data_IF_605882004077
#
_entry.id   IF_605882004077
#
_cell.length_a   1.000
_cell.length_b   1.000
_cell.length_c   1.000
_cell.angle_alpha   90.00
_cell.angle_beta   90.00
_cell.angle_gamma   90.00
#
_symmetry.space_group_name_H-M   'P 1'
#
loop_
_entity.id
_entity.type
_entity.pdbx_description
1 polymer ?
#
# COMPACT_ATOMS: atom_id res chain seq x y z
N UNK A 1 3.21 -17.36 -2.82
CA UNK A 1 1.79 -16.88 -3.49
C UNK A 1 2.66 -15.35 -3.97
N UNK A 2 2.60 -15.52 -4.98
CA UNK A 2 3.04 -13.78 -5.49
C UNK A 2 1.35 -12.78 -5.75
N UNK A 3 1.56 -12.08 -5.88
CA UNK A 3 0.59 -10.50 -5.68
C UNK A 3 -0.95 -10.89 -6.73
N UNK A 4 -0.33 -11.40 -7.38
CA UNK A 4 -1.58 -11.97 -8.35
C UNK A 4 -2.23 -12.97 -7.40
N UNK A 5 -1.56 -14.10 -7.14
CA UNK A 5 -2.56 -15.37 -6.59
C UNK A 5 -3.18 -14.70 -5.00
N UNK A 6 -2.38 -13.65 -4.29
CA UNK A 6 -3.43 -13.03 -3.12
C UNK A 6 -4.30 -12.13 -3.53
N UNK A 7 -4.88 -11.09 -4.19
CA UNK A 7 -5.60 -10.51 -4.93
C UNK A 7 -6.86 -11.22 -5.74
N UNK A 8 -6.55 -12.06 -5.90
CA UNK A 8 -7.57 -13.15 -7.02
C UNK A 8 -8.07 -14.52 -5.55
N UNK A 9 -7.27 -14.29 -4.27
CA UNK A 9 -7.97 -14.68 -3.17
C UNK A 9 -8.40 -14.40 -2.23
N UNK A 10 -8.02 -13.03 -2.35
CA UNK A 10 -8.48 -11.92 -1.91
C UNK A 10 -10.20 -11.70 -2.45
N UNK A 11 -10.55 -11.66 -3.83
CA UNK A 11 -11.72 -11.45 -4.66
C UNK A 11 -12.74 -12.62 -4.42
N UNK A 12 -12.34 -14.11 -4.64
CA UNK A 12 -12.51 -15.06 -4.17
C UNK A 12 -13.07 -15.07 -2.81
N UNK A 13 -13.40 -14.98 -1.83
CA UNK A 13 -13.08 -14.49 -0.48
C UNK A 13 -14.15 -13.21 -0.03
N UNK A 14 -14.19 -12.46 -0.93
CA UNK A 14 -15.11 -11.48 -0.90
C UNK A 14 -16.47 -11.73 -1.49
N UNK A 15 -16.26 -12.40 -2.59
CA UNK A 15 -17.94 -13.33 -3.01
C UNK A 15 -18.18 -13.62 -2.43
N UNK A 16 -17.76 -14.99 -1.71
CA UNK A 16 -17.99 -15.86 -0.77
C UNK A 16 -19.05 -15.37 0.58
N UNK A 17 -18.33 -13.99 0.85
CA UNK A 17 -18.68 -12.88 2.12
C UNK A 17 -19.79 -12.71 1.30
N UNK A 18 -19.82 -11.86 0.04
CA UNK A 18 -21.22 -11.76 -0.41
C UNK A 18 -22.23 -12.71 -0.30
N UNK A 19 -22.08 -14.29 -0.70
CA UNK A 19 -23.22 -15.11 -0.99
C UNK A 19 -23.71 -15.34 0.41
N UNK A 20 -22.87 -15.31 1.82
CA UNK A 20 -22.98 -15.99 2.78
C UNK A 20 -23.86 -15.28 3.50
N UNK A 21 -24.01 -14.05 2.96
CA UNK A 21 -24.71 -12.07 3.53
C UNK A 21 -26.06 -12.74 2.75
N UNK A 22 -26.05 -13.15 1.54
CA UNK A 22 -27.67 -13.15 1.06
C UNK A 22 -27.89 -14.11 1.73
N UNK A 23 -27.74 -15.61 1.81
CA UNK A 23 -28.29 -16.42 2.73
C UNK A 23 -28.60 -15.86 4.31
N UNK A 24 -27.50 -15.24 4.98
CA UNK A 24 -28.07 -14.94 6.26
C UNK A 24 -29.47 -14.12 6.28
N UNK A 25 -29.58 -13.24 5.33
CA UNK A 25 -30.22 -12.47 5.28
C UNK A 25 -31.76 -13.05 4.88
N UNK A 26 -31.88 -14.52 4.11
CA UNK A 26 -32.68 -15.38 3.45
C UNK A 26 -33.06 -15.89 5.08
N UNK A 27 -32.13 -16.41 5.93
CA UNK A 27 -32.59 -16.96 6.54
C UNK A 27 -33.41 -16.20 8.16
N UNK A 28 -33.13 -14.93 8.55
CA UNK A 28 -33.15 -14.06 8.94
C UNK A 28 -34.67 -13.55 8.77
N UNK A 29 -35.26 -13.43 7.97
CA UNK A 29 -36.65 -13.33 7.51
C UNK A 29 -37.40 -14.55 7.73
N UNK A 30 -36.82 -15.53 7.92
CA UNK A 30 -37.47 -16.97 8.34
C UNK A 30 -37.55 -17.08 10.02
N UNK A 31 -36.40 -16.90 10.41
CA UNK A 31 -36.10 -17.04 11.44
C UNK A 31 -35.80 -15.55 12.63
N UNK A 32 -36.38 -14.50 13.52
CA UNK A 32 -36.88 -13.91 13.86
C UNK A 32 -35.80 -13.94 14.92
N UNK A 33 -35.53 -15.23 15.47
CA UNK A 33 -34.75 -15.08 17.13
C UNK A 33 -32.77 -15.17 16.18
N UNK A 34 -32.61 -15.49 15.00
CA UNK A 34 -31.58 -15.12 14.76
C UNK A 34 -30.91 -14.25 14.48
N UNK A 35 -31.99 -12.78 14.09
CA UNK A 35 -31.45 -11.83 13.88
C UNK A 35 -30.53 -10.60 14.38
N UNK A 36 -30.69 -10.92 15.77
CA UNK A 36 -29.26 -10.53 16.79
C UNK A 36 -27.60 -11.03 16.31
N UNK A 37 -27.73 -12.25 16.46
CA UNK A 37 -26.36 -12.90 16.39
C UNK A 37 -25.86 -12.85 14.74
N UNK A 38 -27.05 -13.14 13.73
CA UNK A 38 -26.19 -12.94 12.58
C UNK A 38 -26.03 -11.45 12.22
N UNK A 39 -26.97 -10.23 12.68
CA UNK A 39 -26.78 -9.41 12.09
C UNK A 39 -24.77 -8.97 12.70
N UNK A 40 -24.92 -9.50 13.77
CA UNK A 40 -23.22 -9.36 14.61
C UNK A 40 -22.33 -10.08 13.33
N UNK A 41 -22.53 -11.07 12.71
CA UNK A 41 -21.43 -12.02 11.66
C UNK A 41 -21.89 -11.04 10.42
N UNK A 42 -22.71 -10.55 10.29
CA UNK A 42 -22.66 -9.80 8.64
C UNK A 42 -21.79 -8.93 9.39
N UNK A 43 -22.34 -7.87 10.39
CA UNK A 43 -21.42 -6.90 10.41
C UNK A 43 -19.32 -7.43 10.16
N UNK A 44 -19.28 -8.40 10.88
CA UNK A 44 -17.58 -8.66 10.59
C UNK A 44 -17.38 -8.76 9.59
N UNK A 45 -18.18 -10.07 8.45
CA UNK A 45 -18.31 -10.71 6.98
C UNK A 45 -18.11 -8.63 6.25
N UNK A 46 -18.90 -8.07 6.59
CA UNK A 46 -18.87 -6.57 5.76
C UNK A 46 -17.17 -6.11 6.28
N UNK A 47 -16.88 -6.02 7.64
CA UNK A 47 -15.72 -5.50 8.02
C UNK A 47 -14.60 -6.26 7.45
N UNK A 48 -14.56 -7.54 7.34
CA UNK A 48 -13.65 -8.31 6.51
C UNK A 48 -13.41 -7.94 5.18
N UNK A 49 -14.59 -7.34 4.49
CA UNK A 49 -14.70 -7.47 2.88
C UNK A 49 -13.96 -6.19 2.61
N UNK A 50 -13.93 -5.02 3.57
CA UNK A 50 -13.17 -3.78 3.07
C UNK A 50 -11.79 -3.77 3.26
N UNK A 51 -11.28 -4.77 4.85
CA UNK A 51 -9.99 -5.31 5.10
C UNK A 51 -9.01 -6.04 3.63
N UNK A 52 -10.04 -6.77 3.06
CA UNK A 52 -9.63 -7.43 1.86
C UNK A 52 -9.54 -6.78 0.80
N UNK A 53 -10.45 -5.89 0.52
CA UNK A 53 -10.65 -4.96 -0.39
C UNK A 53 -9.15 -3.92 -0.59
N UNK A 54 -8.73 -3.51 0.75
CA UNK A 54 -8.03 -2.86 0.76
C UNK A 54 -6.55 -3.78 0.65
N UNK A 55 -6.47 -4.93 1.21
CA UNK A 55 -5.25 -5.92 1.20
C UNK A 55 -5.19 -6.12 -0.30
N UNK A 56 -5.97 -6.40 -1.34
CA UNK A 56 -6.05 -6.31 -2.68
C UNK A 56 -5.60 -5.27 -3.50
N UNK A 57 -5.99 -3.97 -3.02
CA UNK A 57 -5.04 -2.58 -3.51
C UNK A 57 -3.88 -2.41 -3.22
N UNK A 58 -3.11 -3.06 -2.14
CA UNK A 58 -2.18 -2.66 -1.48
C UNK A 58 -0.99 -3.52 -2.40
N UNK A 59 -1.44 -5.11 -2.84
CA UNK A 59 -0.56 -6.01 -3.50
C UNK A 59 -0.53 -5.56 -4.88
N UNK A 60 1.02 -5.51 -4.81
CA UNK A 60 0.97 -4.81 -6.36
C UNK A 60 1.04 -5.92 -7.28
N UNK A 61 0.05 -5.55 -8.57
CA UNK A 61 -0.42 -5.92 -9.38
C UNK A 61 0.41 -7.13 -10.12
N UNK A 62 1.77 -7.23 -10.45
CA UNK A 62 2.84 -8.38 -10.64
C UNK A 62 4.26 -8.49 -9.88
N UNK A 63 4.91 -8.81 -9.68
CA UNK A 63 6.31 -9.38 -9.16
C UNK A 63 6.57 -9.53 -7.81
N UNK A 64 6.29 -7.15 -7.44
CA UNK A 64 6.44 -6.72 -6.10
C UNK A 64 6.37 -7.80 -5.02
N UNK A 65 5.35 -8.19 -4.91
CA UNK A 65 4.94 -8.76 -3.73
C UNK A 65 5.57 -10.09 -3.47
N UNK A 66 5.94 -10.70 -4.11
CA UNK A 66 6.94 -12.23 -3.88
C UNK A 66 8.59 -11.71 -3.64
N UNK A 67 8.72 -10.42 -4.37
CA UNK A 67 9.95 -9.90 -4.09
C UNK A 67 10.12 -8.92 -3.20
N UNK A 68 8.82 -8.84 -2.21
CA UNK A 68 8.50 -7.68 -1.22
C UNK A 68 9.45 -7.66 0.16
N UNK A 69 10.15 -7.27 0.73
CA UNK A 69 10.58 -7.16 2.11
C UNK A 69 9.64 -7.88 3.29
N UNK A 70 8.49 -7.70 2.39
CA UNK A 70 7.87 -8.67 3.47
C UNK A 70 7.94 -10.06 4.06
N UNK A 71 8.05 -10.15 5.30
CA UNK A 71 8.49 -11.66 5.69
C UNK A 71 8.32 -12.58 5.21
N UNK A 72 8.69 -13.78 4.99
CA UNK A 72 7.57 -14.93 4.97
C UNK A 72 6.60 -15.68 6.04
N UNK A 73 6.73 -15.26 6.75
CA UNK A 73 5.89 -15.23 8.29
C UNK A 73 4.64 -14.21 7.89
N UNK A 74 5.21 -12.84 7.77
CA UNK A 74 3.28 -12.21 7.16
C UNK A 74 2.66 -12.99 6.07
N UNK A 75 3.24 -13.17 4.61
CA UNK A 75 3.03 -13.75 3.82
C UNK A 75 2.51 -15.30 4.00
N UNK A 76 2.53 -15.49 4.78
CA UNK A 76 1.70 -17.01 5.47
C UNK A 76 0.72 -16.79 6.35
N UNK A 77 0.70 -15.58 7.06
CA UNK A 77 -0.36 -15.29 7.85
C UNK A 77 -1.39 -15.34 6.92
N UNK A 78 -1.54 -14.00 6.64
CA UNK A 78 -2.41 -13.35 4.67
C UNK A 78 -2.94 -15.08 4.81
N UNK A 79 -2.18 -15.41 4.40
CA UNK A 79 -2.76 -16.69 3.66
C UNK A 79 -3.77 -17.70 4.59
N UNK A 80 -3.17 -18.22 5.80
CA UNK A 80 -3.81 -18.96 6.95
C UNK A 80 -5.32 -18.11 7.23
N UNK A 81 -4.51 -16.61 7.13
CA UNK A 81 -6.14 -16.13 7.59
C UNK A 81 -6.63 -16.12 6.81
N UNK A 82 -7.10 -16.11 4.96
CA UNK A 82 -7.46 -15.96 4.30
C UNK A 82 -8.33 -17.60 3.76
N UNK A 83 -7.49 -18.47 4.20
CA UNK A 83 -7.98 -19.89 4.70
C UNK A 83 -8.92 -20.16 5.25
N UNK A 84 -8.75 -19.41 7.13
CA UNK A 84 -9.38 -19.76 7.54
C UNK A 84 -10.60 -19.02 7.70
N UNK A 85 -10.94 -17.70 6.64
CA UNK A 85 -12.11 -17.39 6.60
C UNK A 85 -13.06 -18.00 5.81
N UNK A 86 -12.16 -18.52 4.54
CA UNK A 86 -13.39 -19.52 3.66
C UNK A 86 -13.79 -20.71 4.47
N UNK A 87 -12.87 -21.10 5.12
CA UNK A 87 -13.70 -22.65 6.15
C UNK A 87 -14.71 -21.76 6.70
N UNK A 88 -14.92 -20.58 7.49
CA UNK A 88 -15.83 -20.23 8.42
C UNK A 88 -17.08 -19.36 7.44
N UNK A 89 -16.93 -19.00 6.34
CA UNK A 89 -18.15 -18.77 5.72
C UNK A 89 -18.90 -20.01 4.98
N UNK A 90 -17.96 -20.91 4.85
CA UNK A 90 -19.07 -22.60 4.60
C UNK A 90 -19.38 -23.08 5.42
N UNK A 91 -18.86 -22.76 7.20
CA UNK A 91 -19.28 -23.55 8.13
C UNK A 91 -20.68 -22.61 8.71
N UNK A 92 -20.57 -21.36 8.31
CA UNK A 92 -22.10 -20.81 8.52
C UNK A 92 -23.21 -21.06 7.45
N UNK A 93 -22.82 -21.02 6.10
CA UNK A 93 -23.72 -21.48 5.17
C UNK A 93 -24.26 -23.27 5.53
N UNK A 94 -23.33 -24.02 6.07
CA UNK A 94 -23.28 -25.00 6.24
C UNK A 94 -24.93 -25.25 7.66
N UNK A 95 -24.13 -24.72 8.57
CA UNK A 95 -25.57 -23.70 9.96
C UNK A 95 -26.52 -23.86 9.41
N UNK A 96 -26.59 -22.55 7.95
CA UNK A 96 -27.87 -22.02 8.14
C UNK A 96 -28.63 -22.61 6.62
N UNK A 97 -28.38 -23.90 6.08
CA UNK A 97 -28.78 -24.60 5.62
C UNK A 97 -29.47 -25.94 6.54
N UNK A 98 -28.87 -25.85 7.04
CA UNK A 98 -29.09 -27.31 8.21
C UNK A 98 -29.76 -26.60 8.98
N UNK A 99 -30.31 -25.40 9.27
CA UNK A 99 -31.33 -25.09 9.97
C UNK A 99 -33.04 -24.84 9.05
N UNK A 100 -33.50 -25.36 8.22
CA UNK A 100 -34.37 -24.70 7.41
C UNK A 100 -35.71 -26.00 7.96
N UNK A 101 -37.14 -25.36 7.49
CA UNK A 101 -37.90 -25.86 7.57
C UNK A 101 -38.45 -25.78 8.99
N UNK A 102 -40.06 -26.70 9.68
CA UNK A 102 -40.59 -26.48 10.55
C UNK A 102 -40.03 -26.39 12.34
N UNK A 103 -38.84 -26.89 12.30
CA UNK A 103 -38.74 -26.99 13.40
C UNK A 103 -36.87 -25.94 14.09
N UNK A 104 -36.85 -25.19 12.71
CA UNK A 104 -35.99 -24.03 12.20
C UNK A 104 -35.22 -23.61 13.58
N UNK A 105 -36.33 -22.84 14.43
CA UNK A 105 -36.54 -21.98 15.38
C UNK A 105 -36.04 -22.74 16.25
N UNK A 106 -35.83 -24.20 16.55
CA UNK A 106 -36.22 -24.86 17.58
C UNK A 106 -34.39 -25.11 17.61
N UNK A 107 -34.42 -25.74 16.52
CA UNK A 107 -32.70 -25.81 16.52
C UNK A 107 -31.81 -25.30 16.46
N UNK A 108 -32.28 -23.87 15.86
CA UNK A 108 -31.47 -22.59 15.96
C UNK A 108 -30.70 -22.38 16.86
N UNK A 109 -32.21 -22.11 18.34
CA UNK A 109 -32.24 -21.45 19.47
C UNK A 109 -31.63 -22.79 20.26
N UNK A 110 -30.96 -23.87 20.32
CA UNK A 110 -30.57 -24.84 20.58
C UNK A 110 -29.17 -25.48 20.80
N UNK A 111 -28.58 -25.02 18.72
CA UNK A 111 -27.72 -25.26 18.45
C UNK A 111 -26.91 -24.62 17.32
N UNK A 112 -27.45 -24.28 16.66
CA UNK A 112 -27.56 -22.70 15.65
C UNK A 112 -27.30 -21.57 16.79
N UNK A 113 -27.44 -20.93 17.21
CA UNK A 113 -26.84 -19.98 18.11
C UNK A 113 -25.21 -19.98 18.55
N UNK A 114 -25.28 -20.96 19.08
CA UNK A 114 -23.32 -21.24 19.49
C UNK A 114 -22.68 -21.79 18.13
N UNK A 115 -23.10 -22.51 17.12
CA UNK A 115 -22.31 -22.64 16.51
C UNK A 115 -21.82 -21.15 15.78
N UNK A 116 -22.75 -19.99 15.40
CA UNK A 116 -22.61 -18.49 14.95
C UNK A 116 -21.80 -17.80 15.99
N UNK A 117 -22.18 -17.95 17.30
CA UNK A 117 -20.96 -17.49 18.34
C UNK A 117 -20.04 -17.63 18.07
N UNK A 118 -18.92 -19.24 17.45
CA UNK A 118 -18.03 -19.14 18.06
C UNK A 118 -17.42 -19.07 16.26
N UNK A 119 -18.56 -19.34 15.36
CA UNK A 119 -18.02 -18.24 13.74
C UNK A 119 -17.75 -17.04 14.13
N UNK A 120 -18.44 -16.06 14.85
CA UNK A 120 -18.25 -14.72 14.97
C UNK A 120 -17.01 -14.50 15.90
N UNK A 121 -16.87 -15.04 16.44
CA UNK A 121 -15.06 -14.92 17.42
C UNK A 121 -13.62 -14.91 16.49
N UNK A 122 -14.40 -16.36 15.43
CA UNK A 122 -13.18 -16.71 14.64
C UNK A 122 -12.93 -15.49 13.51
N UNK A 123 -14.35 -15.20 13.13
CA UNK A 123 -14.16 -14.23 11.95
C UNK A 123 -13.65 -12.59 12.82
N UNK A 124 -14.13 -12.42 14.05
CA UNK A 124 -13.39 -10.93 14.53
C UNK A 124 -11.78 -11.57 14.50
N UNK A 125 -11.44 -12.25 15.11
CA UNK A 125 -9.88 -12.48 15.33
C UNK A 125 -9.43 -12.72 14.09
N UNK A 126 -9.58 -13.27 12.88
CA UNK A 126 -9.10 -13.05 11.53
C UNK A 126 -8.96 -11.54 10.92
N UNK A 127 -10.69 -10.71 11.17
CA UNK A 127 -10.12 -9.63 11.19
C UNK A 127 -9.26 -8.66 11.82
N UNK A 128 -9.24 -8.91 12.78
CA UNK A 128 -8.13 -7.92 13.64
C UNK A 128 -6.97 -8.46 13.07
N UNK A 129 -6.21 -9.66 12.74
CA UNK A 129 -5.16 -10.22 12.76
C UNK A 129 -5.20 -9.78 11.08
N UNK A 130 -5.64 -9.39 9.84
CA UNK A 130 -5.42 -8.99 9.23
C UNK A 130 -5.49 -7.41 8.51
N UNK A 131 -6.18 -6.86 9.53
CA UNK A 131 -5.79 -5.82 9.31
C UNK A 131 -4.70 -5.25 10.18
N UNK A 132 -4.09 -5.90 11.05
CA UNK A 132 -2.76 -6.01 11.87
C UNK A 132 -1.51 -6.33 10.54
N UNK A 133 -1.78 -6.97 9.62
CA UNK A 133 -1.27 -7.44 8.37
C UNK A 133 -0.74 -6.12 7.37
N UNK A 134 -2.17 -5.40 7.28
CA UNK A 134 -2.42 -4.49 6.04
C UNK A 134 -1.79 -3.30 6.67
N UNK A 135 -1.90 -2.79 8.16
CA UNK A 135 -1.01 -1.86 8.57
C UNK A 135 0.43 -1.93 8.41
N UNK A 136 0.90 -3.35 8.60
CA UNK A 136 2.19 -3.46 8.58
C UNK A 136 2.88 -3.48 7.67
N UNK A 137 2.16 -4.11 5.98
CA UNK A 137 2.43 -3.60 5.39
C UNK A 137 2.29 -2.38 4.60
N UNK A 138 1.80 -1.26 5.13
CA UNK A 138 1.59 -0.35 4.76
C UNK A 138 2.60 0.66 5.03
N UNK A 139 3.11 0.29 6.57
CA UNK A 139 4.04 1.09 6.89
C UNK A 139 5.50 0.80 6.71
N UNK A 140 5.76 -0.77 6.26
CA UNK A 140 6.54 -1.04 5.36
C UNK A 140 6.87 -0.27 4.05
N UNK A 141 6.04 -0.19 3.28
CA UNK A 141 5.94 0.60 1.73
C UNK A 141 6.38 1.87 2.22
N UNK A 142 5.96 2.89 3.28
CA UNK A 142 6.20 4.25 3.52
C UNK A 142 7.69 4.11 4.29
N UNK A 143 8.23 3.31 4.76
CA UNK A 143 9.15 3.17 5.29
C UNK A 143 10.24 3.14 4.42
N UNK A 144 10.11 2.34 2.83
CA UNK A 144 10.72 2.23 1.71
C UNK A 144 10.49 3.65 0.84
N UNK A 145 9.52 4.02 0.51
CA UNK A 145 9.41 5.49 -0.13
C UNK A 145 10.40 6.06 0.33
N UNK A 146 10.07 6.54 2.24
CA UNK A 146 11.30 7.23 2.82
C UNK A 146 12.69 7.07 2.59
N UNK A 147 13.26 5.60 2.14
CA UNK A 147 14.43 5.54 2.09
C UNK A 147 14.81 5.63 0.42
N UNK A 148 14.08 5.50 -0.18
CA UNK A 148 14.66 6.16 -1.48
C UNK A 148 14.20 7.32 -1.69
N UNK A 149 13.49 8.44 -0.88
CA UNK A 149 13.79 9.60 -1.05
C UNK A 149 14.96 10.18 -0.37
N UNK A 150 15.58 9.47 0.89
CA UNK A 150 16.49 10.03 0.96
C UNK A 150 17.66 9.48 0.22
N UNK A 151 17.87 8.53 -0.33
CA UNK A 151 18.87 8.07 -1.17
C UNK A 151 18.53 9.29 -2.47
N UNK A 152 17.81 9.55 -2.65
CA UNK A 152 17.32 10.44 -4.58
C UNK A 152 18.21 11.81 -3.60
N UNK A 153 17.67 12.05 -2.79
CA UNK A 153 18.43 13.56 -1.70
C UNK A 153 20.03 13.31 -1.48
N UNK A 154 20.32 12.95 -1.20
CA UNK A 154 21.37 12.53 -1.07
C UNK A 154 22.76 12.16 -2.59
N UNK A 155 22.24 11.34 -3.48
CA UNK A 155 22.65 11.90 -4.71
C UNK A 155 22.13 12.76 -5.37
N UNK A 156 21.38 13.57 -4.60
CA UNK A 156 21.06 14.84 -5.89
C UNK A 156 22.03 15.92 -5.05
N UNK A 157 22.28 15.65 -3.79
CA UNK A 157 23.07 16.65 -3.04
C UNK A 157 24.82 16.58 -3.18
N UNK A 158 25.04 15.61 -4.08
CA UNK A 158 26.79 14.82 -3.98
C UNK A 158 26.11 15.91 -5.80
N UNK A 159 25.32 15.20 -6.82
CA UNK A 159 25.52 15.83 -7.95
C UNK A 159 25.57 17.63 -8.18
N UNK A 160 24.47 17.93 -7.21
CA UNK A 160 25.42 19.70 -6.78
C UNK A 160 26.83 20.15 -6.40
N UNK A 161 27.24 19.22 -5.50
CA UNK A 161 28.59 19.60 -5.42
C UNK A 161 29.42 19.30 -6.71
N UNK A 162 29.44 17.93 -7.30
CA UNK A 162 29.89 17.56 -8.73
C UNK A 162 29.87 18.67 -9.71
N UNK A 163 28.74 20.25 -9.74
CA UNK A 163 28.32 20.56 -10.62
C UNK A 163 28.75 21.73 -9.81
N UNK A 164 29.08 22.45 -9.00
CA UNK A 164 30.26 23.54 -8.52
C UNK A 164 31.45 23.15 -8.83
N UNK A 165 32.01 21.79 -8.43
CA UNK A 165 33.42 21.35 -8.90
C UNK A 165 33.74 21.78 -10.50
N UNK A 166 32.49 21.44 -11.70
CA UNK A 166 32.56 21.74 -12.39
C UNK A 166 32.10 23.15 -12.99
N UNK A 167 31.81 24.16 -12.50
CA UNK A 167 31.26 25.82 -12.69
C UNK A 167 33.17 26.13 -11.97
N UNK A 168 33.58 26.02 -10.79
CA UNK A 168 34.53 26.33 -10.76
C UNK A 168 36.04 25.80 -11.63
N UNK A 169 35.79 24.85 -12.26
CA UNK A 169 36.93 24.45 -13.29
C UNK A 169 36.83 25.44 -14.74
N UNK A 170 35.58 25.72 -15.02
CA UNK A 170 35.57 26.49 -16.41
C UNK A 170 35.90 27.56 -15.51
N UNK A 171 35.45 28.39 -14.47
CA UNK A 171 36.28 29.51 -14.16
C UNK A 171 37.95 29.71 -14.13
N UNK A 172 38.41 28.49 -13.71
CA UNK A 172 40.12 28.53 -13.50
C UNK A 172 40.55 28.38 -15.03
N UNK A 173 39.45 28.19 -16.10
CA UNK A 173 40.07 27.74 -17.20
C UNK A 173 40.29 29.21 -17.87
N UNK A 174 38.72 30.19 -17.73
CA UNK A 174 38.71 31.14 -17.88
C UNK A 174 39.75 32.20 -17.76
N UNK A 175 40.53 32.56 -16.15
CA UNK A 175 41.32 32.81 -15.78
C UNK A 175 43.31 32.21 -16.05
N UNK A 176 43.06 31.24 -16.54
CA UNK A 176 44.05 30.82 -17.25
C UNK A 176 44.14 31.95 -18.59
N UNK A 177 42.98 31.52 -19.56
CA UNK A 177 42.99 32.27 -20.95
C UNK A 177 43.16 33.99 -20.74
N UNK A 178 42.82 34.69 -19.53
CA UNK A 178 42.42 36.05 -19.27
C UNK A 178 44.22 36.49 -19.56
N UNK A 179 45.16 35.61 -19.33
CA UNK A 179 46.72 35.97 -18.68
C UNK A 179 47.22 35.71 -20.33
N UNK A 180 46.42 35.04 -21.53
CA UNK A 180 47.14 34.77 -23.08
C UNK A 180 46.52 36.10 -23.58
N UNK A 181 48.19 36.00 -24.78
CA UNK A 181 47.74 37.37 -25.80
C UNK A 181 46.17 37.22 -26.59
N UNK A 182 45.70 38.19 -26.38
CA UNK A 182 44.23 38.32 -27.02
C UNK A 182 43.73 38.70 -28.64
N UNK A 183 45.41 38.28 -29.13
CA UNK A 183 45.55 38.97 -30.56
C UNK A 183 45.47 37.05 -31.27
N UNK A 184 45.99 36.16 -30.74
CA UNK A 184 45.89 34.75 -30.41
C UNK A 184 44.64 34.07 -31.31
N UNK A 185 43.88 33.98 -32.35
CA UNK A 185 43.32 33.08 -32.65
C UNK A 185 42.69 32.10 -32.20
N UNK A 186 43.70 31.42 -31.52
CA UNK A 186 43.23 30.05 -30.66
C UNK A 186 42.83 30.57 -29.47
N UNK A 187 43.09 31.46 -29.21
CA UNK A 187 42.84 32.56 -27.81
C UNK A 187 41.60 32.81 -27.46
N UNK A 188 41.46 33.24 -28.65
CA UNK A 188 39.31 33.75 -29.34
C UNK A 188 38.38 32.79 -29.56
N UNK A 189 39.01 31.62 -29.82
CA UNK A 189 37.98 30.12 -30.06
C UNK A 189 37.89 29.33 -28.69
N UNK A 190 39.18 29.67 -27.61
CA UNK A 190 38.86 29.13 -26.53
C UNK A 190 38.25 29.86 -25.35
N UNK A 191 37.92 30.60 -25.65
CA UNK A 191 37.62 31.94 -24.67
C UNK A 191 35.75 31.87 -24.90
N UNK A 192 35.49 31.59 -26.24
CA UNK A 192 33.90 31.79 -26.72
C UNK A 192 33.50 30.72 -26.59
N UNK A 193 34.28 29.04 -26.29
CA UNK A 193 33.82 27.90 -26.02
C UNK A 193 33.63 27.97 -24.39
N UNK A 194 34.34 28.44 -23.60
CA UNK A 194 34.17 28.82 -21.77
C UNK A 194 33.12 29.05 -21.90
N UNK A 195 33.07 30.84 -22.63
CA UNK A 195 31.60 31.11 -22.24
C UNK A 195 30.17 30.51 -22.29
N UNK A 196 30.67 29.74 -23.74
CA UNK A 196 28.86 29.12 -23.82
C UNK A 196 28.38 27.97 -22.66
N UNK A 197 29.98 27.26 -22.35
CA UNK A 197 30.35 26.36 -20.96
C UNK A 197 29.04 27.20 -19.87
N UNK A 198 30.70 28.39 -19.82
CA UNK A 198 29.94 28.97 -18.53
C UNK A 198 28.06 29.40 -18.27
N UNK A 199 27.51 29.72 -19.34
CA UNK A 199 26.47 29.62 -19.78
C UNK A 199 25.39 28.77 -19.70
N UNK A 200 25.79 27.83 -20.01
CA UNK A 200 25.04 26.66 -19.99
C UNK A 200 25.30 25.47 -18.62
N UNK A 201 26.29 25.96 -17.48
CA UNK A 201 26.56 25.49 -16.12
C UNK A 201 25.70 26.05 -15.44
N UNK A 202 25.19 27.83 -15.75
CA UNK A 202 24.48 28.62 -14.80
C UNK A 202 23.53 28.71 -15.14
N UNK A 203 22.60 27.93 -16.38
CA UNK A 203 21.53 28.14 -16.40
C UNK A 203 21.07 26.52 -15.48
N UNK A 204 21.55 25.26 -15.13
CA UNK A 204 21.26 24.38 -14.22
C UNK A 204 21.52 24.94 -13.37
N UNK A 205 22.49 26.01 -12.65
CA UNK A 205 22.23 26.21 -11.07
C UNK A 205 21.14 27.17 -10.88
N UNK A 206 20.67 28.07 -11.44
CA UNK A 206 19.56 29.13 -11.99
C UNK A 206 18.25 28.37 -11.54
N UNK A 207 18.29 27.26 -11.59
CA UNK A 207 16.82 26.57 -11.60
C UNK A 207 16.51 25.99 -9.85
N UNK A 208 17.77 25.96 -9.60
CA UNK A 208 17.61 25.35 -7.82
C UNK A 208 16.89 26.39 -6.99
N UNK A 209 16.37 27.78 -7.54
CA UNK A 209 16.05 28.32 -6.38
C UNK A 209 14.49 28.03 -5.90
N UNK A 210 13.90 27.69 -5.00
CA UNK A 210 13.67 27.04 -4.64
C UNK A 210 11.99 27.47 -4.53
N UNK A 211 10.20 27.13 -4.73
CA UNK A 211 9.69 27.61 -4.30
C UNK A 211 9.04 27.68 -3.20
N UNK A 212 8.96 28.60 -2.56
CA UNK A 212 8.74 29.42 -0.75
C UNK A 212 7.68 28.25 -0.08
N UNK A 213 8.42 27.94 0.51
CA UNK A 213 7.53 26.89 2.13
C UNK A 213 5.79 27.95 2.14
N UNK A 214 5.00 26.87 1.90
CA UNK A 214 3.66 27.96 2.48
C UNK A 214 3.80 28.60 3.82
N UNK A 215 3.77 29.39 3.78
CA UNK A 215 3.58 29.91 5.66
C UNK A 215 1.98 29.87 6.54
N UNK A 216 2.81 28.77 7.56
CA UNK A 216 2.08 28.22 8.17
C UNK A 216 0.96 29.50 8.92
N UNK A 217 0.01 29.81 8.17
CA UNK A 217 -1.05 30.94 9.04
C UNK A 217 -1.82 30.30 10.27
N UNK A 218 -1.51 30.08 11.55
CA UNK A 218 -2.53 29.83 12.12
C UNK A 218 -2.43 31.02 13.01
N UNK A 219 -3.74 31.80 12.53
CA UNK A 219 -4.48 32.75 13.28
C UNK A 219 -5.13 32.30 14.40
N UNK A 220 -5.30 32.67 15.37
CA UNK A 220 -6.54 32.66 16.31
C UNK A 220 -7.52 32.19 16.41
#
# INVERSE_FOLDING_TARGET
>A
MDGLSVAASCIAVIQAADQTYMIISQFVRNCKEAKSGLGAVSQELFTLTKVLTQLKDIVPNGGGFADSELTNNTKRDIRDIISSFSVVTREIEDVLSGHEGRLAALSWATRGKRKVATSKVLLETNRRALSLAVDTITLATAQNIKQDTTNILDDTTHMRGDIHDLVARIRNLEAMMAEKDPNDPRTYVLVRYLNDLSSVAGSVCDVSSRPATPESNASE
#
